data_IF_327057970155
#
_entry.id   IF_327057970155
#
_cell.length_a   1.000
_cell.length_b   1.000
_cell.length_c   1.000
_cell.angle_alpha   90.00
_cell.angle_beta   90.00
_cell.angle_gamma   90.00
#
_symmetry.space_group_name_H-M   'P 1'
#
loop_
_entity.id
_entity.type
_entity.pdbx_description
1 polymer ?
#
# COMPACT_ATOMS: atom_id res chain seq x y z
N UNK A 1 58.09 -4.18 18.73
CA UNK A 1 57.81 -3.69 19.85
C UNK A 1 57.27 -2.01 20.10
N UNK A 2 55.92 -1.56 19.47
CA UNK A 2 54.83 -2.20 19.75
C UNK A 2 54.07 -1.74 18.44
N UNK A 3 53.78 -2.94 17.57
CA UNK A 3 52.38 -3.36 16.89
C UNK A 3 51.49 -3.73 18.23
N UNK A 4 49.95 -3.26 17.70
CA UNK A 4 48.97 -3.74 18.51
C UNK A 4 48.07 -2.54 19.74
N UNK A 5 48.04 -1.42 18.95
CA UNK A 5 47.20 -0.10 19.62
C UNK A 5 46.78 0.72 18.70
N UNK A 6 45.51 0.40 18.05
CA UNK A 6 44.69 1.38 17.58
C UNK A 6 43.73 1.46 16.23
N UNK A 7 43.25 0.18 15.73
CA UNK A 7 42.63 -0.12 14.52
C UNK A 7 41.60 -1.57 15.47
N UNK A 8 40.42 -0.89 16.85
CA UNK A 8 39.48 -1.34 16.92
C UNK A 8 38.78 -2.06 15.91
N UNK A 9 38.72 -2.68 15.20
CA UNK A 9 37.21 -3.16 14.14
C UNK A 9 36.40 -2.82 14.92
N UNK A 10 35.62 -1.48 14.86
CA UNK A 10 34.26 -1.04 15.69
C UNK A 10 33.23 -2.28 14.34
N UNK A 11 32.88 -2.83 15.16
CA UNK A 11 31.86 -3.85 14.35
C UNK A 11 30.53 -2.87 14.60
N UNK A 12 30.49 -1.71 14.91
CA UNK A 12 28.95 -1.08 14.53
C UNK A 12 28.65 -0.23 12.76
N UNK A 13 29.66 -0.44 12.40
CA UNK A 13 29.78 0.55 10.92
C UNK A 13 29.14 -0.03 9.91
N UNK A 14 29.01 -1.44 9.96
CA UNK A 14 28.23 -2.52 8.78
C UNK A 14 27.45 -2.90 9.36
N UNK A 15 26.56 -2.78 10.30
CA UNK A 15 25.19 -2.76 10.54
C UNK A 15 24.77 -2.48 8.99
N UNK A 16 24.06 -3.66 8.94
CA UNK A 16 23.71 -3.31 7.52
C UNK A 16 22.37 -2.17 7.69
N UNK A 17 22.79 -1.69 6.83
CA UNK A 17 21.70 0.08 6.45
C UNK A 17 20.56 -0.52 5.61
N UNK A 18 19.47 -0.81 6.26
CA UNK A 18 18.14 -1.64 5.74
C UNK A 18 18.25 -0.37 4.74
N UNK A 19 17.69 -1.13 3.64
CA UNK A 19 17.40 -0.36 2.03
C UNK A 19 15.80 0.41 2.51
N UNK A 20 15.98 1.76 2.09
CA UNK A 20 14.31 2.17 1.92
C UNK A 20 13.06 1.69 1.24
N UNK A 21 12.47 1.45 2.23
CA UNK A 21 11.15 0.55 1.49
C UNK A 21 10.36 1.69 0.99
N UNK A 22 10.49 2.83 1.19
CA UNK A 22 9.18 4.15 1.21
C UNK A 22 8.86 4.06 -0.44
N UNK A 23 10.11 4.11 -1.15
CA UNK A 23 9.63 3.72 -3.14
C UNK A 23 8.59 2.88 -3.23
N UNK A 24 9.06 1.73 -2.64
CA UNK A 24 8.17 0.79 -2.33
C UNK A 24 7.32 0.70 -2.22
N UNK A 25 6.37 0.86 -1.18
CA UNK A 25 5.13 1.34 -0.38
C UNK A 25 5.30 2.21 -1.41
N UNK A 26 4.75 3.59 -2.15
CA UNK A 26 4.66 4.62 -2.93
C UNK A 26 4.31 4.23 -4.02
N UNK A 27 5.18 3.68 -4.76
CA UNK A 27 4.97 2.92 -6.05
C UNK A 27 3.80 1.77 -5.76
N UNK A 28 3.39 1.27 -5.35
CA UNK A 28 2.60 -0.30 -4.97
C UNK A 28 1.48 0.85 -4.40
N UNK A 29 1.31 1.73 -3.93
CA UNK A 29 0.01 2.73 -3.59
C UNK A 29 -0.29 3.22 -5.19
N UNK A 30 0.58 3.65 -5.51
CA UNK A 30 -0.07 4.86 -6.41
C UNK A 30 -0.61 3.98 -7.68
N UNK A 31 0.89 2.94 -7.85
CA UNK A 31 0.00 1.84 -9.48
C UNK A 31 -0.76 1.04 -9.02
N UNK A 32 -1.85 1.23 -8.08
CA UNK A 32 -2.69 0.15 -7.90
C UNK A 32 -3.86 1.82 -7.77
N UNK A 33 -3.67 2.41 -7.33
CA UNK A 33 -4.49 3.73 -7.05
C UNK A 33 -5.02 3.88 -8.62
N UNK A 34 -3.70 4.20 -9.67
CA UNK A 34 -3.89 4.43 -11.17
C UNK A 34 -4.95 3.39 -11.36
N UNK A 35 -4.74 1.88 -11.67
CA UNK A 35 -5.27 1.26 -11.98
C UNK A 35 -6.72 1.33 -11.80
N UNK A 36 -7.22 1.76 -10.36
CA UNK A 36 -8.08 1.73 -9.71
C UNK A 36 -9.01 2.87 -10.28
N UNK A 37 -8.56 4.45 -10.74
CA UNK A 37 -8.60 4.96 -11.56
C UNK A 37 -9.13 4.98 -13.28
N UNK A 38 -8.19 4.00 -13.31
CA UNK A 38 -8.57 3.19 -15.33
C UNK A 38 -9.74 2.54 -15.25
N UNK A 39 -10.46 2.18 -14.08
CA UNK A 39 -11.28 1.15 -14.12
C UNK A 39 -12.75 2.00 -13.87
N UNK A 40 -12.15 3.40 -13.15
CA UNK A 40 -13.49 4.48 -12.94
C UNK A 40 -13.65 5.72 -13.87
N UNK A 41 -12.89 5.45 -14.65
CA UNK A 41 -12.50 6.14 -16.21
C UNK A 41 -13.33 5.72 -17.02
N UNK A 42 -13.77 6.35 -17.99
CA UNK A 42 -13.91 5.61 -19.94
C UNK A 42 -12.78 5.64 -20.13
N UNK A 43 -11.27 6.35 -19.67
CA UNK A 43 -10.24 5.92 -20.89
C UNK A 43 -10.05 4.31 -20.86
N UNK A 44 -10.20 3.43 -20.19
CA UNK A 44 -9.81 1.62 -20.55
C UNK A 44 -11.16 1.45 -20.77
N UNK A 45 -12.43 1.65 -20.73
CA UNK A 45 -13.99 1.40 -21.18
C UNK A 45 -14.01 1.92 -22.02
N UNK A 46 -13.44 2.86 -22.83
CA UNK A 46 -14.09 3.53 -24.16
C UNK A 46 -14.49 2.00 -25.26
N UNK A 47 -15.99 1.47 -25.31
CA UNK A 47 -16.47 0.49 -26.29
C UNK A 47 -16.30 -0.83 -25.51
N UNK A 48 -17.67 -1.09 -25.19
CA UNK A 48 -18.70 -1.84 -24.72
C UNK A 48 -17.39 -3.15 -24.69
N UNK A 49 -16.49 -2.88 -23.97
CA UNK A 49 -15.45 -4.46 -23.67
C UNK A 49 -15.38 -5.09 -22.69
N UNK A 50 -15.94 -6.39 -22.93
CA UNK A 50 -16.01 -7.05 -21.42
C UNK A 50 -14.69 -7.90 -21.20
N UNK A 51 -14.11 -6.92 -20.82
CA UNK A 51 -12.39 -6.90 -20.36
C UNK A 51 -12.15 -5.82 -19.37
N UNK A 52 -12.78 -6.20 -18.19
CA UNK A 52 -12.97 -4.84 -17.35
C UNK A 52 -11.78 -4.63 -16.23
N UNK A 53 -11.33 -3.24 -16.58
CA UNK A 53 -9.88 -3.37 -15.92
C UNK A 53 -10.18 -3.57 -14.37
N UNK A 54 -11.29 -3.57 -13.44
CA UNK A 54 -11.79 -4.24 -12.52
C UNK A 54 -11.35 -5.01 -11.85
N UNK A 55 -11.31 -6.38 -12.65
CA UNK A 55 -11.23 -7.59 -11.97
C UNK A 55 -9.15 -7.62 -12.19
N UNK A 56 -8.07 -6.99 -12.86
CA UNK A 56 -7.15 -6.84 -12.65
C UNK A 56 -6.72 -6.09 -11.34
N UNK A 57 -7.59 -4.49 -11.36
CA UNK A 57 -7.55 -4.03 -10.08
C UNK A 57 -7.36 -4.76 -9.29
N UNK A 58 -8.08 -5.64 -8.76
CA UNK A 58 -8.76 -6.87 -7.41
C UNK A 58 -6.89 -7.58 -7.58
N UNK A 59 -6.64 -8.24 -8.08
CA UNK A 59 -5.68 -8.93 -8.24
C UNK A 59 -4.28 -7.76 -7.41
N UNK A 60 -4.20 -6.79 -8.11
CA UNK A 60 -3.25 -5.88 -7.83
C UNK A 60 -3.76 -5.27 -6.62
N UNK A 61 -4.54 -5.13 -5.99
CA UNK A 61 -4.98 -4.72 -4.94
C UNK A 61 -4.45 -5.86 -3.55
N UNK A 62 -4.90 -6.95 -3.88
CA UNK A 62 -4.44 -7.91 -3.09
C UNK A 62 -2.71 -7.81 -2.80
N UNK A 63 -2.32 -8.25 -4.04
CA UNK A 63 -0.88 -8.45 -3.77
C UNK A 63 0.09 -7.11 -3.94
N UNK A 64 -0.05 -6.48 -4.50
CA UNK A 64 1.45 -4.91 -4.94
C UNK A 64 0.59 -3.91 -4.04
N UNK A 65 -0.67 -2.96 -3.88
CA UNK A 65 -1.13 -2.07 -3.39
C UNK A 65 -1.51 -2.77 -2.16
N UNK A 66 -1.96 -4.64 -2.06
CA UNK A 66 -1.95 -4.86 -0.49
C UNK A 66 -0.44 -5.28 0.13
N UNK A 67 -0.32 -6.76 -0.12
CA UNK A 67 0.80 -7.52 0.61
C UNK A 67 2.23 -6.91 0.27
N UNK A 68 2.89 -6.42 -1.02
CA UNK A 68 3.98 -5.38 -1.07
C UNK A 68 3.97 -4.16 -0.26
N UNK A 69 2.69 -3.37 -0.10
CA UNK A 69 2.57 -2.52 0.46
C UNK A 69 2.90 -2.60 1.84
N UNK A 70 1.84 -3.22 2.27
CA UNK A 70 2.26 -3.79 3.85
C UNK A 70 3.53 -4.59 4.12
N UNK A 71 3.79 -5.42 3.17
CA UNK A 71 5.58 -5.49 3.89
C UNK A 71 6.50 -4.34 3.78
N UNK A 72 6.36 -3.20 2.82
CA UNK A 72 7.16 -2.52 3.02
C UNK A 72 6.88 -1.36 3.74
N UNK A 73 5.59 -1.39 4.76
CA UNK A 73 5.61 -0.48 6.07
C UNK A 73 5.86 -1.29 7.37
N UNK A 74 6.15 -2.89 7.09
CA UNK A 74 7.00 -3.69 7.92
C UNK A 74 8.29 -3.51 7.96
N UNK A 75 8.72 -3.18 7.31
CA UNK A 75 10.29 -2.99 6.86
C UNK A 75 10.55 -1.07 7.67
N UNK A 76 9.73 -0.31 7.46
CA UNK A 76 9.60 0.90 8.01
C UNK A 76 9.73 1.26 9.39
N UNK A 77 9.21 -0.09 10.11
CA UNK A 77 9.42 -0.24 11.49
C UNK A 77 10.67 -0.56 11.68
N UNK A 78 11.45 -1.10 11.46
CA UNK A 78 13.03 -1.80 11.29
C UNK A 78 13.82 -0.38 10.93
N UNK A 79 13.49 0.76 10.69
CA UNK A 79 14.07 1.96 10.33
C UNK A 79 13.83 3.28 11.00
N UNK A 80 12.70 2.79 12.50
CA UNK A 80 12.14 3.67 12.78
C UNK A 80 11.18 4.86 12.20
N UNK A 81 10.61 4.45 11.35
CA UNK A 81 9.89 5.05 10.13
C UNK A 81 8.63 5.55 10.30
N UNK A 82 7.86 5.56 12.12
CA UNK A 82 6.46 5.27 12.15
C UNK A 82 5.28 6.33 11.23
N UNK A 83 5.60 6.97 10.58
CA UNK A 83 5.03 7.42 9.66
C UNK A 83 4.46 6.92 8.65
N UNK A 84 5.49 6.72 7.81
CA UNK A 84 5.49 5.80 6.65
C UNK A 84 4.97 4.07 6.93
N UNK A 85 5.90 3.52 8.29
CA UNK A 85 5.61 1.97 8.57
C UNK A 85 3.80 1.98 8.61
N UNK A 86 3.41 2.74 9.89
CA UNK A 86 1.83 2.86 9.77
C UNK A 86 0.80 3.91 8.19
N UNK A 87 1.29 4.72 7.69
CA UNK A 87 0.32 4.70 6.05
C UNK A 87 0.41 3.65 5.45
N UNK A 88 2.00 3.08 5.20
CA UNK A 88 1.89 2.03 3.70
C UNK A 88 1.40 0.67 4.67
N UNK A 89 1.08 0.28 5.94
CA UNK A 89 0.67 -1.24 6.89
C UNK A 89 -0.62 -0.84 6.53
N UNK A 90 -1.41 0.45 6.97
CA UNK A 90 -2.71 0.83 6.77
C UNK A 90 -3.42 0.77 5.30
N UNK A 91 -2.89 1.24 4.36
CA UNK A 91 -3.11 1.64 2.63
C UNK A 91 -2.80 0.16 2.18
N UNK A 92 -1.86 -0.60 2.38
CA UNK A 92 -1.66 -2.27 2.49
C UNK A 92 -3.06 -3.12 2.84
N UNK A 93 -3.16 -2.50 4.18
CA UNK A 93 -4.91 -3.28 4.84
C UNK A 93 -5.82 -2.62 3.96
N UNK A 94 -5.85 -1.48 3.77
CA UNK A 94 -7.08 -1.07 2.72
C UNK A 94 -7.60 -1.48 1.19
N UNK A 95 -5.94 -2.29 0.53
CA UNK A 95 -5.60 -2.74 -0.92
C UNK A 95 -6.16 -4.32 0.00
N UNK A 96 -5.74 -4.60 0.33
CA UNK A 96 -6.44 -6.38 0.98
C UNK A 96 -8.03 -6.67 1.35
N UNK A 97 -8.41 -5.38 1.77
CA UNK A 97 -9.79 -5.67 1.85
C UNK A 97 -10.53 -5.09 0.79
N UNK A 98 -10.11 -4.58 -0.02
CA UNK A 98 -11.01 -3.76 -1.68
C UNK A 98 -10.73 -5.32 -2.30
N UNK A 99 -9.60 -5.65 -2.28
CA UNK A 99 -9.07 -7.11 -3.00
C UNK A 99 -10.30 -7.79 -2.71
N UNK A 100 -10.02 -8.32 -1.63
CA UNK A 100 -10.97 -9.38 -1.16
C UNK A 100 -12.70 -9.18 -1.14
N UNK A 101 -13.00 -8.21 -1.12
CA UNK A 101 -14.22 -7.75 -1.34
C UNK A 101 -14.85 -7.96 -2.71
N UNK A 102 -14.33 -7.36 -3.76
CA UNK A 102 -14.09 -7.59 -5.06
C UNK A 102 -14.12 -8.94 -6.09
N UNK A 103 -13.21 -9.67 -4.96
CA UNK A 103 -12.96 -10.87 -5.60
C UNK A 103 -14.28 -11.93 -5.31
N UNK A 104 -14.95 -11.87 -3.65
CA UNK A 104 -15.59 -12.31 -3.33
C UNK A 104 -17.00 -12.02 -4.06
N UNK A 105 -17.34 -10.39 -4.07
CA UNK A 105 -18.92 -10.30 -4.49
C UNK A 105 -18.97 -10.60 -6.17
N UNK A 106 -17.87 -10.54 -6.51
CA UNK A 106 -18.13 -10.79 -8.20
C UNK A 106 -18.16 -11.99 -8.56
N UNK A 107 -17.64 -12.98 -7.59
CA UNK A 107 -17.41 -14.45 -7.52
C UNK A 107 -19.19 -14.79 -7.00
N UNK A 108 -19.77 -14.30 -6.43
CA UNK A 108 -21.08 -14.56 -5.94
C UNK A 108 -21.40 -15.08 -5.03
N UNK A 109 -19.76 -15.22 -3.96
CA UNK A 109 -19.79 -15.35 -3.01
C UNK A 109 -20.13 -14.69 -1.56
N UNK A 110 -20.35 -13.41 -1.96
CA UNK A 110 -20.95 -12.57 -0.97
C UNK A 110 -21.89 -11.61 -1.72
N UNK A 111 -22.79 -11.00 -0.84
CA UNK A 111 -23.50 -9.67 -1.88
C UNK A 111 -23.09 -8.86 -1.87
N UNK A 112 -23.14 -7.79 -2.88
CA UNK A 112 -22.72 -6.52 -3.34
C UNK A 112 -23.24 -5.57 -2.29
N UNK A 113 -22.52 -4.80 -1.85
CA UNK A 113 -22.44 -3.66 -1.01
C UNK A 113 -23.21 -3.01 -1.93
N UNK A 114 -24.29 -2.28 -1.08
CA UNK A 114 -24.81 -0.76 -1.48
C UNK A 114 -24.37 0.03 -1.37
N UNK A 115 -24.98 1.04 -2.36
CA UNK A 115 -23.64 2.26 -2.88
C UNK A 115 -23.56 3.10 -1.21
N UNK A 116 -24.85 2.95 -0.10
CA UNK A 116 -24.27 3.40 1.04
C UNK A 116 -23.24 3.33 1.94
N UNK A 117 -22.89 1.56 2.09
CA UNK A 117 -21.81 1.04 2.46
C UNK A 117 -20.51 1.41 1.97
N UNK A 118 -20.72 1.42 0.86
CA UNK A 118 -19.64 2.01 -0.26
C UNK A 118 -18.86 3.15 0.41
N UNK A 119 -20.06 4.81 0.19
CA UNK A 119 -20.02 5.44 0.62
C UNK A 119 -19.65 5.93 1.95
N UNK A 120 -19.85 5.28 3.13
CA UNK A 120 -19.21 5.63 4.36
C UNK A 120 -18.01 4.83 4.13
N UNK A 121 -17.50 3.52 3.66
CA UNK A 121 -16.39 3.30 4.29
C UNK A 121 -15.44 4.01 3.37
N UNK A 122 -15.66 4.46 1.98
CA UNK A 122 -14.81 5.62 1.35
C UNK A 122 -14.88 6.92 2.06
N UNK A 123 -15.49 7.42 2.76
CA UNK A 123 -15.60 9.08 3.84
C UNK A 123 -14.99 8.10 5.05
N UNK A 124 -14.81 7.05 5.51
CA UNK A 124 -14.10 7.12 7.14
C UNK A 124 -12.22 7.08 6.37
N UNK A 125 -12.18 6.09 5.56
CA UNK A 125 -11.07 5.92 4.55
C UNK A 125 -10.38 7.27 3.97
N UNK A 126 -11.46 8.72 4.12
CA UNK A 126 -11.16 10.03 3.35
C UNK A 126 -10.78 10.72 4.72
N UNK A 127 -11.42 10.64 5.70
CA UNK A 127 -10.95 11.46 7.44
C UNK A 127 -9.63 10.72 7.63
N UNK A 128 -9.28 9.51 8.08
CA UNK A 128 -8.34 8.91 7.92
C UNK A 128 -7.05 9.19 7.11
N UNK A 129 -7.13 9.38 5.86
CA UNK A 129 -6.42 10.12 5.06
C UNK A 129 -5.96 11.32 5.27
N UNK A 130 -6.87 11.95 5.47
CA UNK A 130 -6.67 14.20 5.82
C UNK A 130 -6.11 14.05 7.37
N UNK A 131 -6.09 13.04 8.00
CA UNK A 131 -5.06 12.65 9.08
C UNK A 131 -4.08 12.80 9.05
N UNK A 132 -3.61 11.52 8.42
CA UNK A 132 -2.29 12.05 7.59
C UNK A 132 -1.27 12.70 6.64
N UNK A 133 -2.09 13.60 5.76
CA UNK A 133 -1.99 14.74 5.49
C UNK A 133 -1.99 16.19 6.51
N UNK A 134 -2.41 15.92 7.34
CA UNK A 134 -2.14 16.77 8.16
C UNK A 134 -1.01 16.61 9.24
N UNK A 135 -0.71 15.29 9.88
CA UNK A 135 0.70 14.84 10.18
C UNK A 135 2.15 14.97 9.62
N UNK A 136 1.26 15.47 7.93
CA UNK A 136 2.39 15.33 7.27
C UNK A 136 3.46 16.53 6.99
N UNK A 137 2.62 17.73 7.17
CA UNK A 137 3.08 19.13 7.38
C UNK A 137 4.24 19.73 8.59
N UNK A 138 4.13 18.74 9.82
CA UNK A 138 5.23 19.26 10.77
C UNK A 138 6.72 18.11 10.73
#
# INVERSE_FOLDING_TARGET
MDYFYGEENDPTSLAAQTANPSALGLIAFGYTTALLQGANTTWAEAGNSTNSTTNITYCYALFFGGLVQLLAGMWEFRRNNMFAATAFSSYGGFWLGYGIYGVLASGGVIEQSGPRSIEMFLSLWGIFTFLYFIVSLG
#
